data_IF_933937597572
#
_entry.id   IF_933937597572
#
_cell.length_a   1.000
_cell.length_b   1.000
_cell.length_c   1.000
_cell.angle_alpha   90.00
_cell.angle_beta   90.00
_cell.angle_gamma   90.00
#
_symmetry.space_group_name_H-M   'P 1'
#
loop_
_entity.id
_entity.type
_entity.pdbx_description
1 polymer ?
#
# COMPACT_ATOMS: atom_id res chain seq x y z
N UNK A 1 -34.47 16.17 43.79
CA UNK A 1 -33.81 16.72 42.44
C UNK A 1 -32.27 17.07 41.68
N UNK A 2 -31.96 17.34 42.47
CA UNK A 2 -30.23 17.76 41.50
C UNK A 2 -29.40 16.31 41.60
N UNK A 3 -29.69 15.42 42.60
CA UNK A 3 -28.81 13.94 42.33
C UNK A 3 -29.38 12.92 41.25
N UNK A 4 -30.82 13.37 40.92
CA UNK A 4 -30.74 12.46 39.60
C UNK A 4 -30.33 13.10 38.62
N UNK A 5 -29.93 13.94 38.37
CA UNK A 5 -29.54 15.02 37.16
C UNK A 5 -28.00 14.69 36.86
N UNK A 6 -27.22 14.89 37.94
CA UNK A 6 -25.60 14.11 38.11
C UNK A 6 -25.47 12.79 37.66
N UNK A 7 -26.31 11.73 38.33
CA UNK A 7 -26.57 10.49 37.59
C UNK A 7 -26.57 10.31 36.24
N UNK A 8 -27.36 10.88 35.85
CA UNK A 8 -28.07 10.59 34.16
C UNK A 8 -26.90 11.32 33.24
N UNK A 9 -26.21 12.17 34.26
CA UNK A 9 -25.03 13.01 33.46
C UNK A 9 -24.05 12.18 33.02
N UNK A 10 -23.92 11.01 34.46
CA UNK A 10 -22.28 10.37 34.20
C UNK A 10 -22.53 9.35 33.22
N UNK A 11 -24.08 8.65 33.56
CA UNK A 11 -23.97 7.20 32.56
C UNK A 11 -23.97 7.65 31.28
N UNK A 12 -24.83 9.13 30.93
CA UNK A 12 -24.56 9.50 29.36
C UNK A 12 -23.45 9.65 29.09
N UNK A 13 -22.01 10.24 29.77
CA UNK A 13 -20.98 10.42 29.44
C UNK A 13 -20.03 9.46 29.54
N UNK A 14 -20.20 8.60 30.17
CA UNK A 14 -19.64 6.75 30.29
C UNK A 14 -20.20 6.22 28.83
N UNK A 15 -21.40 5.98 28.45
CA UNK A 15 -21.53 5.94 27.03
C UNK A 15 -21.01 6.42 25.83
N UNK A 16 -21.02 7.82 25.95
CA UNK A 16 -20.33 8.41 24.69
C UNK A 16 -19.13 7.88 25.05
N UNK A 17 -18.30 8.19 25.92
CA UNK A 17 -17.11 7.73 25.85
C UNK A 17 -16.79 5.87 25.60
N UNK A 18 -17.54 4.94 25.63
CA UNK A 18 -17.22 3.75 24.77
C UNK A 18 -17.83 3.60 23.69
N UNK A 19 -18.71 4.69 23.10
CA UNK A 19 -18.61 4.30 21.83
C UNK A 19 -17.82 5.23 20.82
N UNK A 20 -17.23 6.03 21.71
CA UNK A 20 -16.00 6.73 20.88
C UNK A 20 -14.84 5.77 20.97
N UNK A 21 -14.39 4.86 22.49
CA UNK A 21 -13.27 4.03 22.21
C UNK A 21 -13.84 3.03 21.06
N UNK A 22 -14.98 2.73 20.67
CA UNK A 22 -15.44 1.87 19.92
C UNK A 22 -15.12 2.09 18.23
N UNK A 23 -15.65 3.25 18.20
CA UNK A 23 -15.12 3.94 16.93
C UNK A 23 -13.84 3.64 16.62
N UNK A 24 -13.00 4.42 17.37
CA UNK A 24 -11.51 4.83 17.03
C UNK A 24 -11.08 3.32 17.05
N UNK A 25 -11.55 2.13 17.59
CA UNK A 25 -11.04 0.85 17.40
C UNK A 25 -11.20 0.46 16.11
N UNK A 26 -12.25 0.36 16.14
CA UNK A 26 -13.00 0.11 14.06
C UNK A 26 -12.76 0.67 12.84
N UNK A 27 -11.76 1.93 13.08
CA UNK A 27 -10.79 2.60 12.39
C UNK A 27 -9.65 2.12 12.58
N UNK A 28 -8.68 2.16 13.34
CA UNK A 28 -8.11 1.05 13.41
C UNK A 28 -7.78 0.18 13.07
N UNK A 29 -8.64 -1.27 12.73
CA UNK A 29 -8.67 -2.30 12.43
C UNK A 29 -8.61 -1.97 10.21
N UNK A 30 -9.76 -1.27 10.77
CA UNK A 30 -9.61 -0.80 8.96
C UNK A 30 -8.76 -0.21 8.02
N UNK A 31 -8.00 0.59 9.47
CA UNK A 31 -6.11 1.11 8.88
C UNK A 31 -5.36 -0.47 8.69
N UNK A 32 -5.56 -1.04 9.22
CA UNK A 32 -4.59 -2.26 9.22
C UNK A 32 -5.32 -3.06 8.28
N UNK A 33 -6.66 -4.02 7.89
CA UNK A 33 -6.64 -4.41 6.96
C UNK A 33 -6.70 -3.61 5.36
N UNK A 34 -5.97 -2.27 5.23
CA UNK A 34 -6.55 -1.43 4.31
C UNK A 34 -4.94 -1.27 3.54
N UNK A 35 -3.93 -1.73 5.11
CA UNK A 35 -2.18 -1.74 4.10
C UNK A 35 -1.98 -2.55 2.91
N UNK A 36 -1.62 -1.69 2.00
CA UNK A 36 -1.21 -2.23 0.61
C UNK A 36 -0.26 -3.11 0.93
N UNK A 37 -0.06 -4.23 0.11
CA UNK A 37 0.49 -5.61 0.25
C UNK A 37 1.60 -5.62 -1.15
N UNK A 38 2.18 -6.62 -1.12
CA UNK A 38 2.87 -6.88 -2.57
C UNK A 38 2.05 -7.84 -3.19
N UNK A 39 0.74 -8.32 -2.53
CA UNK A 39 0.43 -9.36 -3.76
C UNK A 39 -0.65 -8.85 -4.80
N UNK A 40 -1.08 -6.81 -4.18
CA UNK A 40 -1.65 -5.84 -4.49
C UNK A 40 -0.51 -5.48 -5.62
N UNK A 41 0.64 -5.06 -4.92
CA UNK A 41 1.32 -4.49 -6.54
C UNK A 41 1.88 -5.29 -7.05
N UNK A 42 2.11 -6.62 -6.64
CA UNK A 42 2.30 -7.43 -8.00
C UNK A 42 1.08 -7.50 -9.56
N UNK A 43 -0.05 -7.66 -8.53
CA UNK A 43 -1.11 -7.48 -9.41
C UNK A 43 -1.51 -6.10 -9.98
N UNK A 44 -0.80 -5.34 -9.65
CA UNK A 44 -1.14 -4.30 -10.45
C UNK A 44 0.29 -3.51 -11.10
N UNK A 45 1.63 -3.59 -11.27
CA UNK A 45 2.55 -3.97 -11.73
C UNK A 45 2.38 -5.25 -13.19
N UNK A 46 1.83 -6.28 -12.75
CA UNK A 46 1.11 -6.65 -14.54
C UNK A 46 0.15 -6.00 -14.89
N UNK A 47 -0.85 -5.51 -14.39
CA UNK A 47 -1.80 -5.03 -15.36
C UNK A 47 -1.62 -3.69 -15.83
N UNK A 48 -0.86 -2.83 -15.19
CA UNK A 48 -0.34 -1.37 -15.49
C UNK A 48 0.85 -1.52 -16.42
N UNK A 49 2.21 -2.05 -16.49
CA UNK A 49 3.24 -2.42 -17.17
C UNK A 49 3.52 -3.58 -17.70
N UNK A 50 2.62 -4.50 -17.86
CA UNK A 50 2.66 -5.98 -18.25
C UNK A 50 3.96 -6.63 -17.88
N UNK A 51 4.35 -6.45 -16.41
CA UNK A 51 5.53 -6.89 -15.81
C UNK A 51 5.30 -7.92 -14.83
N UNK A 52 5.63 -9.02 -15.45
CA UNK A 52 5.42 -10.88 -14.59
C UNK A 52 6.75 -11.42 -13.84
N UNK A 53 6.50 -11.58 -12.51
CA UNK A 53 7.99 -11.90 -12.19
C UNK A 53 7.86 -13.27 -11.23
N UNK A 54 8.35 -14.43 -11.57
CA UNK A 54 8.00 -15.27 -11.46
C UNK A 54 9.46 -16.15 -10.75
N UNK A 55 9.51 -16.44 -9.37
CA UNK A 55 10.54 -17.02 -8.84
C UNK A 55 10.53 -18.44 -9.36
N UNK A 56 11.58 -18.94 -9.59
CA UNK A 56 12.31 -19.92 -10.13
C UNK A 56 12.74 -21.28 -9.17
N UNK A 57 12.84 -19.87 -8.25
CA UNK A 57 14.04 -20.90 -7.01
C UNK A 57 15.62 -20.93 -6.94
N UNK A 58 16.18 -20.03 -8.40
CA UNK A 58 17.38 -19.63 -8.18
C UNK A 58 17.39 -18.84 -8.78
N UNK A 59 16.44 -17.96 -9.52
CA UNK A 59 16.74 -16.71 -10.04
C UNK A 59 15.09 -16.21 -10.02
N UNK A 60 14.86 -14.63 -10.00
CA UNK A 60 13.72 -14.25 -10.08
C UNK A 60 13.80 -13.66 -11.64
N UNK A 61 12.70 -14.70 -12.24
CA UNK A 61 12.53 -14.45 -14.04
C UNK A 61 11.94 -12.94 -13.71
N UNK A 62 11.59 -11.86 -14.23
CA UNK A 62 10.39 -11.34 -14.58
C UNK A 62 10.51 -11.07 -16.27
N UNK A 63 9.53 -11.31 -16.65
CA UNK A 63 8.66 -11.08 -18.33
C UNK A 63 8.16 -9.58 -18.16
N UNK A 64 8.31 -8.89 -19.44
CA UNK A 64 7.29 -7.90 -20.17
C UNK A 64 6.62 -8.07 -21.21
N UNK A 65 5.76 -8.65 -21.68
CA UNK A 65 4.56 -8.74 -22.50
C UNK A 65 5.29 -9.99 -23.69
N UNK A 66 6.17 -10.75 -22.93
CA UNK A 66 7.23 -11.83 -23.56
C UNK A 66 8.76 -11.31 -23.59
N UNK A 67 9.10 -10.46 -23.49
CA UNK A 67 10.19 -9.81 -23.35
C UNK A 67 10.78 -10.40 -22.35
N UNK A 68 12.10 -10.78 -22.13
CA UNK A 68 12.75 -10.48 -20.86
C UNK A 68 13.38 -9.57 -20.05
N UNK A 69 13.01 -9.29 -19.08
CA UNK A 69 13.19 -8.26 -18.24
C UNK A 69 14.12 -8.66 -17.09
N UNK A 70 15.74 -7.72 -16.87
CA UNK A 70 15.86 -8.42 -15.64
C UNK A 70 15.57 -7.47 -14.35
N UNK A 71 15.27 -7.93 -13.04
CA UNK A 71 14.85 -7.68 -12.03
C UNK A 71 16.44 -6.87 -11.85
N UNK A 72 16.41 -6.00 -11.17
CA UNK A 72 18.12 -5.07 -10.44
C UNK A 72 18.11 -5.16 -9.10
N UNK A 73 16.91 -4.44 -8.58
CA UNK A 73 16.42 -3.93 -7.14
C UNK A 73 15.08 -3.24 -7.14
N UNK A 74 15.02 -3.81 -5.82
CA UNK A 74 13.56 -2.88 -5.41
C UNK A 74 13.39 -2.16 -3.86
N UNK A 75 13.47 -1.49 -3.82
CA UNK A 75 13.03 -0.41 -2.64
C UNK A 75 12.10 -0.01 -2.04
N UNK A 76 11.32 -0.53 -1.08
CA UNK A 76 9.69 -0.94 -0.15
C UNK A 76 9.93 0.33 1.12
N UNK A 77 9.17 1.68 1.59
CA UNK A 77 8.72 1.85 2.01
C UNK A 77 7.44 2.43 2.38
N UNK A 78 7.43 1.55 4.01
CA UNK A 78 6.33 1.67 4.67
C UNK A 78 5.89 3.39 5.45
N UNK A 79 5.09 3.89 5.65
CA UNK A 79 4.79 4.61 6.24
C UNK A 79 3.10 4.61 6.50
N UNK A 80 2.61 3.96 8.02
CA UNK A 80 1.22 4.24 7.86
C UNK A 80 0.45 3.33 7.36
N UNK A 81 -0.29 3.89 6.53
CA UNK A 81 -1.48 3.52 5.87
C UNK A 81 -0.90 3.22 4.19
N UNK A 82 0.22 3.79 4.08
CA UNK A 82 0.92 4.51 2.90
C UNK A 82 2.04 3.47 2.71
N UNK A 83 2.67 3.11 1.24
CA UNK A 83 3.63 2.27 0.83
C UNK A 83 4.05 2.85 -0.27
N UNK A 84 5.47 3.23 -0.39
CA UNK A 84 5.97 3.44 -1.75
C UNK A 84 7.09 2.06 -2.27
N UNK A 85 6.70 1.83 -3.63
CA UNK A 85 7.72 1.02 -3.92
C UNK A 85 8.56 2.01 -5.00
N UNK A 86 9.70 1.24 -5.23
CA UNK A 86 10.21 1.52 -6.25
C UNK A 86 11.37 0.47 -6.94
N UNK A 87 11.17 -0.09 -7.93
CA UNK A 87 11.60 -1.13 -8.85
C UNK A 87 12.49 -0.91 -10.01
N UNK A 88 14.00 -1.32 -10.02
CA UNK A 88 14.91 -1.21 -11.27
C UNK A 88 14.42 -2.10 -11.76
N UNK A 89 14.73 -2.30 -13.26
CA UNK A 89 14.43 -2.96 -14.16
C UNK A 89 15.40 -2.66 -15.54
N UNK A 90 15.93 -4.01 -16.12
CA UNK A 90 16.92 -3.59 -17.19
C UNK A 90 16.54 -4.77 -18.37
N UNK A 91 16.43 -3.87 -19.62
CA UNK A 91 15.76 -4.34 -20.88
C UNK A 91 16.32 -4.19 -22.00
N UNK A 92 17.14 -5.22 -22.16
CA UNK A 92 18.47 -4.95 -22.98
C UNK A 92 19.73 -4.44 -22.85
N UNK A 93 19.96 -2.78 -23.67
CA UNK A 93 21.14 -1.84 -22.84
C UNK A 93 19.96 -0.54 -21.99
N UNK A 94 19.04 -1.25 -22.05
CA UNK A 94 17.93 0.24 -21.02
C UNK A 94 17.81 -0.25 -19.66
N UNK A 95 18.07 0.68 -18.90
CA UNK A 95 17.54 0.79 -17.34
C UNK A 95 16.37 1.38 -17.08
N UNK A 96 15.24 1.30 -16.26
CA UNK A 96 14.47 1.83 -16.33
C UNK A 96 13.90 1.60 -14.75
N UNK A 97 13.41 2.78 -14.01
CA UNK A 97 12.81 2.70 -12.64
C UNK A 97 10.87 2.89 -12.70
N UNK A 98 10.90 1.83 -11.72
CA UNK A 98 8.79 2.44 -11.84
C UNK A 98 9.21 2.52 -10.42
N UNK A 99 8.10 3.78 -10.10
CA UNK A 99 7.98 4.66 -8.45
C UNK A 99 6.75 4.12 -8.63
N UNK A 100 5.79 3.85 -7.21
CA UNK A 100 4.41 3.54 -7.27
C UNK A 100 4.19 3.37 -6.12
N UNK A 101 2.83 4.57 -5.43
CA UNK A 101 2.44 4.70 -4.46
C UNK A 101 1.16 4.11 -4.44
N UNK A 102 1.46 2.93 -2.97
CA UNK A 102 0.49 2.17 -2.57
C UNK A 102 -0.46 3.08 -1.08
N UNK A 103 -1.92 3.04 -1.11
CA UNK A 103 -2.66 3.78 -0.62
C UNK A 103 -4.40 2.34 -0.52
N UNK A 104 -4.79 2.07 0.68
CA UNK A 104 -5.69 1.41 0.62
C UNK A 104 -5.89 0.79 -0.16
N UNK A 105 -4.91 -0.31 -0.49
CA UNK A 105 -4.42 -1.59 -1.42
C UNK A 105 -4.51 -1.29 -2.76
N UNK A 106 -4.65 -0.18 -3.45
CA UNK A 106 -4.42 1.04 -5.04
C UNK A 106 -3.02 1.55 -4.84
N UNK A 107 -2.32 1.04 -5.68
CA UNK A 107 -0.85 1.72 -6.49
C UNK A 107 -1.09 2.36 -7.66
N UNK A 108 -0.50 3.41 -7.80
CA UNK A 108 -0.47 4.66 -8.41
C UNK A 108 0.85 4.57 -9.30
N UNK A 109 1.47 4.99 -10.35
CA UNK A 109 2.90 5.09 -11.08
C UNK A 109 2.78 6.62 -10.44
N UNK A 110 3.69 7.14 -10.45
CA UNK A 110 4.61 8.20 -10.05
C UNK A 110 5.48 8.32 -10.69
N UNK A 111 6.39 7.19 -11.00
CA UNK A 111 7.63 7.39 -11.97
C UNK A 111 7.46 8.51 -13.06
N UNK A 112 8.19 9.87 -12.89
CA UNK A 112 8.16 10.63 -13.69
C UNK A 112 9.14 10.28 -14.64
N UNK A 113 8.81 10.48 -16.01
CA UNK A 113 9.38 10.23 -17.28
C UNK A 113 10.35 11.30 -17.31
N UNK A 114 11.38 10.98 -16.57
CA UNK A 114 13.01 11.28 -16.80
C UNK A 114 13.47 11.60 -18.36
N UNK A 115 12.36 12.46 -18.80
CA UNK A 115 12.35 13.02 -20.42
C UNK A 115 12.16 14.59 -19.84
N UNK A 116 12.90 15.22 -19.04
CA UNK A 116 12.89 16.84 -18.81
C UNK A 116 13.80 17.28 -19.90
N UNK A 117 13.80 17.94 -21.04
CA UNK A 117 14.17 18.19 -21.83
C UNK A 117 15.82 19.43 -21.56
#
# INVERSE_FOLDING_TARGET
>A
MKRNVLKVKGDMMSNALKWALGLVGAVLIVLVMTCPNEAGYTKWLSKEHGIVCVNTGFDIGCKRQEAEVKWKSRYIMHAGIYTQVKDKYAEGSMDYEIKAFGILHHFFDYSSNLNED
#
